data_IF_662148849615
#
_entry.id   IF_662148849615
#
_cell.length_a   1.000
_cell.length_b   1.000
_cell.length_c   1.000
_cell.angle_alpha   90.00
_cell.angle_beta   90.00
_cell.angle_gamma   90.00
#
_symmetry.space_group_name_H-M   'P 1'
#
loop_
_entity.id
_entity.type
_entity.pdbx_description
1 polymer ?
#
# COMPACT_ATOMS: atom_id res chain seq x y z
N UNK A 1 13.66 -12.90 -24.68
CA UNK A 1 12.52 -12.97 -23.40
C UNK A 1 13.01 -12.21 -21.89
N UNK A 2 12.60 -11.10 -22.80
CA UNK A 2 12.59 -9.27 -21.82
C UNK A 2 11.74 -9.33 -20.80
N UNK A 3 10.07 -9.61 -21.24
CA UNK A 3 8.89 -9.31 -20.55
C UNK A 3 9.08 -10.24 -19.26
N UNK A 4 8.99 -11.73 -18.97
CA UNK A 4 8.94 -12.21 -18.08
C UNK A 4 9.90 -12.63 -16.62
N UNK A 5 11.40 -12.03 -16.72
CA UNK A 5 11.87 -11.48 -15.90
C UNK A 5 11.34 -10.17 -15.02
N UNK A 6 11.20 -8.79 -15.64
CA UNK A 6 10.69 -7.77 -15.70
C UNK A 6 9.02 -8.07 -14.47
N UNK A 7 8.48 -8.74 -15.58
CA UNK A 7 7.17 -9.57 -14.55
C UNK A 7 7.17 -10.23 -13.42
N UNK A 8 8.49 -11.13 -13.42
CA UNK A 8 8.61 -11.97 -12.24
C UNK A 8 8.91 -10.69 -10.97
N UNK A 9 9.74 -10.51 -11.31
CA UNK A 9 10.75 -9.48 -10.10
C UNK A 9 9.52 -8.16 -10.13
N UNK A 10 8.70 -7.42 -10.83
CA UNK A 10 7.56 -6.86 -10.66
C UNK A 10 6.62 -7.66 -9.34
N UNK A 11 6.28 -8.81 -9.69
CA UNK A 11 4.98 -9.45 -8.58
C UNK A 11 5.92 -9.65 -7.20
N UNK A 12 7.18 -10.14 -7.31
CA UNK A 12 8.16 -9.94 -6.34
C UNK A 12 8.12 -8.84 -5.27
N UNK A 13 8.61 -7.69 -5.97
CA UNK A 13 8.58 -6.46 -5.59
C UNK A 13 6.73 -5.79 -4.91
N UNK A 14 5.43 -6.19 -5.46
CA UNK A 14 4.74 -6.06 -4.83
C UNK A 14 3.92 -7.16 -3.57
N UNK A 15 4.78 -8.04 -3.43
CA UNK A 15 4.41 -8.99 -2.04
C UNK A 15 5.01 -8.12 -1.55
N UNK A 16 6.20 -7.67 -1.26
CA UNK A 16 7.08 -7.10 -0.52
C UNK A 16 6.21 -5.89 -0.01
N UNK A 17 5.57 -5.32 -0.89
CA UNK A 17 5.38 -3.74 -0.75
C UNK A 17 3.53 -4.28 0.59
N UNK A 18 3.04 -5.43 -0.09
CA UNK A 18 2.06 -5.37 0.76
C UNK A 18 2.36 -6.07 1.97
N UNK A 19 3.46 -6.89 2.19
CA UNK A 19 3.82 -7.08 3.71
C UNK A 19 4.20 -5.75 4.00
N UNK A 20 4.66 -5.04 3.85
CA UNK A 20 4.93 -3.58 4.14
C UNK A 20 3.53 -3.20 4.66
N UNK A 21 2.56 -2.74 3.42
CA UNK A 21 1.58 -2.26 3.98
C UNK A 21 0.57 -2.87 5.79
N UNK A 22 0.61 -4.23 5.68
CA UNK A 22 0.07 -5.04 6.73
C UNK A 22 1.21 -4.49 8.05
N UNK A 23 2.32 -4.73 8.16
CA UNK A 23 3.16 -3.93 9.13
C UNK A 23 3.03 -2.82 9.36
N UNK A 24 2.95 -1.58 8.56
CA UNK A 24 2.44 -0.39 8.85
C UNK A 24 1.06 -0.16 9.24
N UNK A 25 0.21 -0.96 8.68
CA UNK A 25 -1.10 -0.79 9.25
C UNK A 25 -1.67 -1.39 10.78
N UNK A 26 -0.38 -2.49 11.05
CA UNK A 26 -0.61 -3.12 12.25
C UNK A 26 -0.04 -2.07 13.54
N UNK A 27 0.88 -1.44 12.62
CA UNK A 27 1.68 -0.13 14.20
C UNK A 27 0.79 0.80 14.01
N UNK A 28 -0.33 1.19 13.40
CA UNK A 28 -1.17 2.49 13.37
C UNK A 28 -2.19 1.43 14.13
N UNK A 29 -2.41 0.47 14.02
CA UNK A 29 -3.47 -0.04 14.89
C UNK A 29 -3.04 -0.16 16.65
N UNK A 30 -1.90 -0.40 17.00
CA UNK A 30 -1.22 -0.37 18.41
C UNK A 30 -0.83 0.97 18.48
N UNK A 31 -0.57 1.75 17.47
CA UNK A 31 -0.54 3.40 18.56
C UNK A 31 -2.00 4.07 18.79
N UNK A 32 -2.77 3.57 17.53
CA UNK A 32 -4.43 3.92 17.54
C UNK A 32 -4.72 3.49 19.39
N UNK A 33 -4.46 2.18 19.73
CA UNK A 33 -5.10 1.38 20.99
C UNK A 33 -4.17 2.04 21.83
N UNK A 34 -2.83 2.69 21.99
CA UNK A 34 -2.08 3.57 22.81
C UNK A 34 -2.42 4.75 23.14
N UNK A 35 -3.25 5.50 22.45
CA UNK A 35 -3.83 6.90 22.43
C UNK A 35 -5.19 6.75 23.14
N UNK A 36 -6.03 6.20 22.71
CA UNK A 36 -7.11 6.03 23.68
C UNK A 36 -6.82 5.90 24.86
N UNK A 37 -5.44 5.66 25.59
CA UNK A 37 -5.51 5.21 27.17
C UNK A 37 -4.51 6.49 27.79
N UNK A 38 -4.17 7.63 26.43
CA UNK A 38 -3.20 8.39 27.59
C UNK A 38 -3.44 10.15 27.77
N UNK A 39 -2.94 10.63 28.64
CA UNK A 39 -3.66 11.83 28.88
C UNK A 39 -3.31 12.87 27.16
N UNK A 40 -3.60 14.41 27.53
CA UNK A 40 -3.87 14.95 25.86
C UNK A 40 -2.19 15.29 25.72
N UNK A 41 -1.27 15.01 26.61
CA UNK A 41 0.61 15.40 26.20
C UNK A 41 0.36 14.13 25.06
N UNK A 42 -0.13 13.02 25.77
CA UNK A 42 0.39 11.64 24.90
C UNK A 42 -0.37 11.92 23.48
N UNK A 43 -1.96 11.71 23.37
CA UNK A 43 -2.50 11.97 22.68
C UNK A 43 -1.84 13.38 21.59
N UNK A 44 -1.00 14.13 21.50
CA UNK A 44 -0.53 15.23 20.83
C UNK A 44 0.43 14.36 19.65
N UNK A 45 1.25 13.11 21.10
CA UNK A 45 2.68 12.55 20.11
C UNK A 45 2.10 12.27 19.24
N UNK A 46 0.97 11.10 19.69
CA UNK A 46 0.42 10.05 18.97
C UNK A 46 -0.83 10.24 17.91
N UNK A 47 -1.16 11.67 17.53
CA UNK A 47 -1.20 12.16 16.24
C UNK A 47 -0.60 12.66 15.37
N UNK A 48 1.14 12.74 15.91
CA UNK A 48 2.04 13.42 14.51
C UNK A 48 2.76 11.94 14.13
N UNK A 49 2.34 10.72 15.04
CA UNK A 49 3.07 9.39 14.47
C UNK A 49 2.10 9.02 13.79
N UNK A 50 0.38 8.69 14.17
CA UNK A 50 -0.10 8.57 13.46
C UNK A 50 -0.40 9.23 11.87
N UNK A 51 0.12 10.55 11.71
CA UNK A 51 -0.15 11.34 10.39
C UNK A 51 1.34 10.91 9.66
N UNK A 52 2.21 10.69 10.54
CA UNK A 52 3.53 9.95 9.30
C UNK A 52 3.12 8.42 9.03
N UNK A 53 2.92 7.64 9.84
CA UNK A 53 2.57 6.28 9.75
C UNK A 53 1.25 6.23 8.26
N UNK A 54 0.06 7.13 7.63
CA UNK A 54 -0.37 7.32 7.37
C UNK A 54 -0.04 8.08 5.83
N UNK A 55 0.80 9.13 6.14
CA UNK A 55 2.16 9.74 4.67
C UNK A 55 2.30 8.14 4.20
N UNK A 56 3.67 7.74 4.98
CA UNK A 56 3.87 6.32 4.47
C UNK A 56 3.16 5.27 3.92
N UNK A 57 1.71 4.77 3.93
CA UNK A 57 1.09 3.73 3.48
C UNK A 57 0.63 4.64 2.48
N UNK A 58 0.35 5.98 2.83
CA UNK A 58 0.01 6.74 0.90
C UNK A 58 1.06 6.31 0.17
N UNK A 59 1.67 6.59 0.06
CA UNK A 59 3.25 6.42 -0.44
C UNK A 59 3.29 4.88 -0.96
N UNK A 60 3.32 4.09 0.11
CA UNK A 60 3.36 2.56 -0.41
C UNK A 60 2.58 2.32 -1.30
N UNK A 61 1.12 3.10 -1.26
CA UNK A 61 -0.13 2.44 -2.38
C UNK A 61 -0.32 3.36 -3.37
N UNK A 62 0.52 4.15 -3.66
CA UNK A 62 1.16 5.56 -4.65
C UNK A 62 2.14 4.54 -5.20
N UNK A 63 2.85 3.80 -4.56
CA UNK A 63 4.23 3.20 -5.59
C UNK A 63 3.20 1.90 -5.96
N UNK A 64 2.67 0.78 -5.23
CA UNK A 64 1.76 0.11 -6.01
C UNK A 64 0.95 0.39 -7.34
N UNK A 65 0.40 1.53 -7.15
CA UNK A 65 -0.36 2.30 -8.22
C UNK A 65 0.38 2.46 -9.63
N UNK A 66 1.82 3.28 -9.50
CA UNK A 66 2.43 3.39 -10.44
C UNK A 66 2.83 1.71 -10.75
N UNK A 67 3.35 0.91 -10.49
CA UNK A 67 4.14 -0.50 -10.56
C UNK A 67 2.66 -0.94 -11.54
N UNK A 68 1.76 -0.75 -11.46
CA UNK A 68 0.14 -1.88 -11.87
C UNK A 68 0.12 -0.55 -12.79
N UNK A 69 0.52 0.34 -13.20
CA UNK A 69 0.40 1.40 -14.30
C UNK A 69 1.13 1.23 -15.32
N UNK A 70 2.40 0.91 -14.98
CA UNK A 70 3.65 0.26 -15.80
C UNK A 70 3.53 -0.82 -16.14
N UNK A 71 3.31 -1.74 -15.33
CA UNK A 71 3.04 -3.40 -15.82
C UNK A 71 1.54 -3.53 -15.56
N UNK A 72 0.21 -3.67 -16.03
CA UNK A 72 -0.51 -4.02 -16.21
C UNK A 72 -0.83 -5.32 -15.75
N UNK A 73 -0.15 -5.92 -16.53
CA UNK A 73 0.22 -7.35 -16.04
C UNK A 73 0.52 -8.37 -14.70
N UNK A 74 0.82 -7.11 -13.68
CA UNK A 74 0.68 -7.43 -12.52
C UNK A 74 -0.40 -7.16 -11.74
N UNK A 75 -1.42 -6.16 -12.71
CA UNK A 75 -3.26 -6.38 -11.74
C UNK A 75 -3.49 -7.68 -10.76
N UNK A 76 -4.73 -7.31 -10.08
CA UNK A 76 -5.66 -8.31 -9.72
C UNK A 76 -6.20 -8.64 -10.85
N UNK A 77 -6.78 -9.98 -11.06
CA UNK A 77 -7.55 -10.11 -11.76
C UNK A 77 -8.71 -9.41 -12.48
N UNK A 78 -9.28 -9.24 -11.38
CA UNK A 78 -10.66 -8.44 -11.11
C UNK A 78 -10.09 -6.83 -11.52
N UNK A 79 -9.08 -5.97 -11.59
CA UNK A 79 -8.68 -4.76 -12.24
C UNK A 79 -8.86 -5.06 -13.34
N UNK A 80 -7.92 -5.83 -14.42
CA UNK A 80 -7.51 -6.42 -15.53
C UNK A 80 -9.12 -6.66 -16.13
N UNK A 81 -10.21 -6.93 -15.72
CA UNK A 81 -11.36 -6.91 -16.04
C UNK A 81 -11.96 -5.84 -16.13
N UNK A 82 -12.07 -4.78 -15.42
CA UNK A 82 -12.48 -3.64 -15.05
C UNK A 82 -11.45 -2.80 -16.26
N UNK A 83 -10.43 -3.34 -16.15
CA UNK A 83 -9.72 -2.26 -17.25
C UNK A 83 -10.04 -3.08 -18.89
N UNK A 84 -9.85 -3.74 -19.06
CA UNK A 84 -10.54 -4.38 -20.75
C UNK A 84 -11.95 -3.66 -20.95
N UNK A 85 -13.24 -4.24 -20.04
CA UNK A 85 -14.61 -3.45 -20.05
C UNK A 85 -14.43 -1.70 -20.72
N UNK A 86 -13.11 -0.79 -19.73
CA UNK A 86 -13.34 0.19 -20.22
C UNK A 86 -12.34 0.69 -21.54
N UNK A 87 -11.73 -0.69 -22.07
CA UNK A 87 -11.32 -0.53 -23.48
C UNK A 87 -12.36 -1.15 -24.90
N UNK A 88 -13.51 -1.30 -23.88
CA UNK A 88 -13.99 -2.05 -25.16
C UNK A 88 -15.39 -1.30 -25.47
N UNK A 89 -15.61 0.15 -25.17
CA UNK A 89 -16.59 0.63 -25.16
C UNK A 89 -16.29 2.13 -25.79
#
# INVERSE_FOLDING_TARGET
MVGDAGEAQARALLRELHQQVADVSRKIEIVERRGRRHSARGQQCDRRQQSELRRDLYEVHRLIDNLHRRFPETLPAALRERQRAFASG
#
